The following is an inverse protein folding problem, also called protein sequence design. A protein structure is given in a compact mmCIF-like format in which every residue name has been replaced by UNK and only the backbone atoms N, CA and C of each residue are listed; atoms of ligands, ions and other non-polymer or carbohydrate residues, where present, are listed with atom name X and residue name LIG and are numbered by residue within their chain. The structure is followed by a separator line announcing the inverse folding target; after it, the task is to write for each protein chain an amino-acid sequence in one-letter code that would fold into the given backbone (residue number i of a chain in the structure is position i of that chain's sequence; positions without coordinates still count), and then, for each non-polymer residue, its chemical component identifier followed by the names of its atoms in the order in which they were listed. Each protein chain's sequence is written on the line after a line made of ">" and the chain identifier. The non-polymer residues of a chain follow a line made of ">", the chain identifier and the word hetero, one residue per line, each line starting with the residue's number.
data_IF_805871076366
#
_entry.id   IF_805871076366
#
_cell.length_a   1.000
_cell.length_b   1.000
_cell.length_c   1.000
_cell.angle_alpha   90.00
_cell.angle_beta   90.00
_cell.angle_gamma   90.00
#
_symmetry.space_group_name_H-M   'P 1'
#
loop_
_entity.id
_entity.type
_entity.pdbx_description
1 polymer ?
#
# COMPACT_ATOMS: atom_id res chain seq x y z
N UNK A 1 -14.98 19.90 -3.51
CA UNK A 1 -13.55 19.17 -3.57
C UNK A 1 -13.06 19.22 -1.77
N UNK A 2 -13.65 18.32 -0.94
CA UNK A 2 -12.45 18.26 0.17
C UNK A 2 -11.48 18.11 -0.03
N UNK A 3 -10.30 19.33 0.01
CA UNK A 3 -8.98 18.96 0.27
C UNK A 3 -8.66 18.32 1.01
N UNK A 4 -7.37 17.28 0.77
CA UNK A 4 -6.53 17.12 1.14
C UNK A 4 -6.25 18.03 2.93
N UNK A 5 -6.53 17.09 3.90
CA UNK A 5 -6.33 17.81 4.90
C UNK A 5 -4.92 18.52 5.51
N UNK A 6 -4.99 19.61 5.61
CA UNK A 6 -3.73 20.62 5.80
C UNK A 6 -3.12 20.12 6.87
N UNK A 7 -2.14 19.91 6.85
CA UNK A 7 -1.34 18.83 7.79
C UNK A 7 -1.07 20.10 8.69
N UNK A 8 -1.07 19.91 9.93
CA UNK A 8 -0.63 21.10 10.93
C UNK A 8 0.94 20.66 11.35
N UNK A 9 2.10 21.54 11.22
CA UNK A 9 2.99 20.74 11.72
C UNK A 9 2.91 20.94 13.49
N UNK A 10 4.08 20.59 13.91
CA UNK A 10 4.13 20.58 15.47
C UNK A 10 4.64 22.12 15.29
N UNK A 11 4.48 23.09 17.22
CA UNK A 11 4.84 23.85 17.28
C UNK A 11 6.35 23.61 18.10
N UNK A 12 6.96 24.45 17.15
CA UNK A 12 8.40 23.68 18.17
C UNK A 12 8.99 25.27 19.33
N UNK A 13 8.05 26.04 19.87
CA UNK A 13 8.37 26.91 20.26
C UNK A 13 8.03 26.44 21.70
N UNK A 14 6.58 25.49 21.79
CA UNK A 14 6.54 24.98 23.00
C UNK A 14 7.86 24.42 23.80
N UNK A 15 7.39 24.55 25.38
CA UNK A 15 8.55 24.59 26.13
C UNK A 15 9.44 23.74 26.08
N UNK A 16 8.79 22.22 25.95
CA UNK A 16 9.18 20.87 25.54
C UNK A 16 9.90 20.49 24.45
N UNK A 17 9.39 21.21 23.18
CA UNK A 17 9.85 21.05 22.36
C UNK A 17 11.07 21.97 22.07
N UNK A 18 11.43 23.26 22.35
CA UNK A 18 11.90 23.90 21.88
C UNK A 18 13.04 23.98 23.23
N UNK A 19 13.23 23.13 24.53
CA UNK A 19 14.31 22.62 24.81
C UNK A 19 14.81 21.52 25.04
N UNK A 20 14.76 20.63 24.06
CA UNK A 20 14.46 19.42 23.66
C UNK A 20 16.43 19.22 22.83
N UNK A 21 16.99 18.30 23.76
CA UNK A 21 18.41 18.29 23.01
C UNK A 21 18.22 17.93 21.16
N UNK A 22 19.64 18.02 20.80
CA UNK A 22 19.82 17.04 19.20
C UNK A 22 19.93 15.98 19.67
N UNK A 23 19.37 15.29 18.39
CA UNK A 23 18.97 13.66 18.65
C UNK A 23 20.26 12.95 18.49
N UNK A 24 20.57 11.83 19.03
CA UNK A 24 21.94 11.37 19.49
C UNK A 24 22.13 10.33 18.27
N UNK A 25 23.40 10.25 17.87
CA UNK A 25 23.83 9.44 16.40
C UNK A 25 24.91 8.27 17.12
N UNK A 26 24.90 7.02 16.24
CA UNK A 26 25.60 6.38 16.28
C UNK A 26 25.86 5.34 14.89
N UNK A 27 27.23 5.05 14.86
CA UNK A 27 27.67 4.61 13.49
C UNK A 27 27.65 3.16 13.85
N UNK A 28 26.86 2.56 12.55
CA UNK A 28 26.30 1.37 12.35
C UNK A 28 27.71 0.14 12.41
N UNK A 29 27.78 -0.71 12.98
CA UNK A 29 29.48 -0.94 13.30
C UNK A 29 29.51 -2.22 12.00
N UNK A 30 28.05 -2.58 10.83
CA UNK A 30 28.81 -3.20 10.03
C UNK A 30 27.10 -3.60 9.28
N UNK A 31 27.68 -3.64 8.00
CA UNK A 31 26.25 -3.92 7.48
C UNK A 31 25.12 -4.36 7.45
N UNK A 32 24.37 -4.06 7.43
CA UNK A 32 22.53 -4.81 8.22
C UNK A 32 22.87 -4.55 9.50
N UNK A 33 23.52 -4.03 10.32
CA UNK A 33 23.81 -4.15 11.81
C UNK A 33 23.42 -2.86 12.28
N UNK A 34 22.55 -2.27 13.30
CA UNK A 34 22.26 -1.03 13.67
C UNK A 34 23.11 -1.04 15.15
N UNK A 35 23.07 0.11 15.32
CA UNK A 35 23.93 0.39 16.70
C UNK A 35 22.67 0.03 18.10
N UNK A 36 23.34 -0.26 19.51
CA UNK A 36 22.21 -0.11 20.49
C UNK A 36 21.73 0.78 20.37
N UNK A 37 20.68 1.27 21.01
CA UNK A 37 19.42 1.82 20.91
C UNK A 37 18.93 3.04 20.00
N UNK A 38 18.92 2.10 18.48
CA UNK A 38 18.77 2.94 17.60
C UNK A 38 17.31 3.05 17.61
N UNK A 39 16.97 4.00 17.19
CA UNK A 39 15.19 4.46 17.27
C UNK A 39 14.62 3.77 15.84
N UNK A 40 13.16 3.21 16.14
CA UNK A 40 12.89 2.65 15.12
C UNK A 40 11.27 3.49 14.79
N UNK A 41 11.36 3.61 13.12
CA UNK A 41 10.22 4.34 12.93
C UNK A 41 9.06 3.51 12.91
N UNK A 42 8.01 4.71 13.33
CA UNK A 42 6.54 4.03 13.41
C UNK A 42 6.13 4.44 11.80
N UNK A 43 4.99 4.51 11.42
CA UNK A 43 4.22 5.15 9.77
C UNK A 43 4.13 6.62 9.76
N UNK A 44 4.32 6.80 11.10
CA UNK A 44 3.26 8.66 11.85
C UNK A 44 4.99 9.85 10.83
N UNK A 45 4.57 10.72 10.81
CA UNK A 45 5.19 11.93 10.30
C UNK A 45 6.42 12.52 11.78
N UNK A 46 7.56 12.08 11.53
CA UNK A 46 8.55 12.02 12.76
C UNK A 46 9.57 13.64 12.32
N UNK A 47 9.88 13.60 13.43
CA UNK A 47 11.12 15.18 13.08
C UNK A 47 12.31 14.25 14.48
N UNK A 48 13.24 15.11 13.70
CA UNK A 48 14.62 14.83 14.16
C UNK A 48 15.05 16.02 14.50
N UNK A 49 15.46 16.17 16.01
CA UNK A 49 16.24 17.46 15.84
C UNK A 49 17.75 17.94 15.84
N UNK A 50 17.85 18.44 14.66
CA UNK A 50 19.48 18.54 14.29
C UNK A 50 20.16 19.46 15.40
N UNK A 51 19.56 20.18 16.33
CA UNK A 51 20.29 21.07 17.36
C UNK A 51 19.95 22.24 16.84
N UNK A 52 20.38 23.66 17.57
CA UNK A 52 20.17 24.90 17.35
C UNK A 52 18.78 25.80 16.70
N UNK A 53 17.83 24.28 17.65
CA UNK A 53 16.29 24.85 17.46
C UNK A 53 15.85 24.04 15.87
N UNK A 54 16.49 23.21 15.58
CA UNK A 54 16.10 22.91 13.94
C UNK A 54 15.80 21.50 13.67
N UNK A 55 14.19 21.52 13.81
CA UNK A 55 13.52 20.10 13.60
C UNK A 55 13.65 19.80 12.06
N UNK A 56 13.54 18.60 11.30
CA UNK A 56 13.67 17.88 10.84
C UNK A 56 12.66 16.80 10.64
N UNK A 57 11.64 16.97 9.24
CA UNK A 57 10.25 15.98 9.11
C UNK A 57 11.20 14.64 8.57
N UNK A 58 10.91 13.86 8.74
CA UNK A 58 11.61 12.76 7.82
C UNK A 58 10.67 13.03 6.37
N UNK A 59 11.58 12.75 5.28
CA UNK A 59 10.96 13.07 3.72
C UNK A 59 10.35 11.85 3.43
N UNK A 60 10.27 10.90 3.96
CA UNK A 60 9.59 9.10 3.84
C UNK A 60 9.32 8.62 5.05
N UNK A 61 8.37 8.18 5.42
CA UNK A 61 8.37 6.81 6.72
C UNK A 61 8.26 5.32 6.39
N UNK A 62 8.07 4.50 7.20
CA UNK A 62 8.44 2.78 7.55
C UNK A 62 8.53 2.50 8.54
N UNK A 63 7.45 1.37 8.93
CA UNK A 63 7.23 0.90 10.06
C UNK A 63 8.55 0.06 10.11
N UNK A 64 8.81 0.09 11.46
CA UNK A 64 10.37 -1.18 11.66
C UNK A 64 11.63 -0.66 10.83
N UNK A 65 12.02 0.27 10.15
CA UNK A 65 12.71 0.87 9.88
C UNK A 65 13.79 1.76 10.95
N UNK A 66 15.08 2.43 10.48
CA UNK A 66 15.74 3.42 10.94
C UNK A 66 15.49 4.80 10.18
N UNK A 67 15.87 6.05 11.16
CA UNK A 67 16.38 7.19 10.49
C UNK A 67 18.51 7.38 10.52
N UNK A 68 18.65 7.19 8.88
CA UNK A 68 19.99 7.43 8.82
C UNK A 68 20.05 9.59 8.35
N UNK A 69 21.26 10.13 9.18
CA UNK A 69 21.47 11.39 9.33
C UNK A 69 22.87 11.23 8.32
N UNK A 70 22.28 11.96 6.93
CA UNK A 70 23.80 12.23 6.06
C UNK A 70 23.41 13.59 5.74
N UNK A 71 24.85 14.10 5.51
CA UNK A 71 24.79 15.71 5.15
C UNK A 71 23.61 17.00 5.53
N UNK A 72 23.12 16.32 6.74
CA UNK A 72 22.07 17.28 7.04
C UNK A 72 20.41 17.03 6.73
N UNK A 73 20.55 15.94 5.96
CA UNK A 73 19.13 15.46 5.98
C UNK A 73 19.10 14.08 6.55
N UNK A 74 17.63 13.72 6.73
CA UNK A 74 17.20 12.28 7.31
C UNK A 74 17.03 11.23 5.97
N UNK A 75 17.12 10.54 6.20
CA UNK A 75 16.60 9.10 5.36
C UNK A 75 15.90 8.37 6.13
N UNK A 76 14.65 7.68 5.46
CA UNK A 76 14.52 6.37 6.22
C UNK A 76 14.72 5.21 6.01
N UNK A 77 15.73 4.13 6.20
CA UNK A 77 16.18 3.05 5.44
C UNK A 77 15.74 1.88 5.97
N UNK A 78 15.57 0.76 5.34
CA UNK A 78 15.76 -0.56 6.13
C UNK A 78 16.77 -1.23 6.78
N UNK A 79 16.82 -1.67 8.35
CA UNK A 79 17.78 -2.23 8.38
C UNK A 79 18.89 -3.13 7.81
N UNK A 80 18.37 -3.99 7.38
CA UNK A 80 18.80 -4.82 6.27
C UNK A 80 19.55 -3.98 4.93
N UNK A 81 19.56 -2.82 4.35
CA UNK A 81 20.32 -1.90 4.24
C UNK A 81 21.42 -1.03 4.44
N UNK A 82 21.07 -0.54 5.98
CA UNK A 82 21.97 0.15 6.52
C UNK A 82 23.77 -0.87 5.51
N UNK A 83 24.28 0.32 6.21
CA UNK A 83 25.72 0.01 5.59
C UNK A 83 26.73 0.56 6.77
N UNK A 84 27.87 -0.15 7.04
CA UNK A 84 29.24 0.14 8.28
C UNK A 84 29.30 1.76 7.85
N UNK A 85 29.29 2.31 9.54
CA UNK A 85 29.97 3.70 9.70
C UNK A 85 28.52 4.61 8.84
N UNK A 86 27.51 4.15 8.62
CA UNK A 86 26.30 5.19 8.81
C UNK A 86 26.23 5.55 10.10
N UNK A 87 25.53 7.24 10.16
CA UNK A 87 25.30 7.46 11.21
C UNK A 87 23.51 7.28 11.73
N UNK A 88 23.29 6.98 12.60
CA UNK A 88 21.78 6.05 12.94
C UNK A 88 21.50 6.88 14.33
N UNK A 89 20.05 7.36 14.12
CA UNK A 89 19.57 8.37 14.62
C UNK A 89 19.19 7.41 16.05
N UNK A 90 19.43 7.85 17.61
CA UNK A 90 19.40 6.60 18.65
C UNK A 90 18.48 7.48 19.72
N UNK A 91 17.41 6.78 20.35
CA UNK A 91 16.54 6.87 21.03
C UNK A 91 15.49 5.58 21.57
N UNK A 92 14.65 5.99 22.26
CA UNK A 92 13.66 5.17 22.72
C UNK A 92 12.61 5.84 22.76
N UNK A 93 12.55 7.18 23.53
CA UNK A 93 11.63 8.29 23.68
C UNK A 93 11.17 9.09 22.81
N UNK A 94 9.95 9.62 22.23
CA UNK A 94 9.16 10.18 20.98
C UNK A 94 8.15 11.58 20.93
N UNK A 95 8.46 11.98 22.39
CA UNK A 95 7.80 13.14 22.71
C UNK A 95 9.27 14.46 22.41
N UNK A 96 10.09 14.06 22.32
CA UNK A 96 11.44 15.09 21.60
C UNK A 96 12.39 14.99 23.16
N UNK A 97 11.80 14.22 23.72
CA UNK A 97 13.10 14.12 25.04
C UNK A 97 14.78 13.78 24.65
N UNK A 98 14.48 12.90 23.70
CA UNK A 98 16.33 12.48 22.96
C UNK A 98 16.16 12.98 21.70
N UNK A 99 15.22 13.90 21.44
CA UNK A 99 15.28 14.78 19.89
C UNK A 99 14.54 14.19 18.81
N UNK A 100 13.80 13.46 19.33
CA UNK A 100 12.94 12.81 18.50
C UNK A 100 11.44 12.78 18.54
N UNK A 101 10.36 13.29 17.54
CA UNK A 101 9.38 13.64 17.82
C UNK A 101 8.07 12.61 16.82
N UNK A 102 7.30 11.93 17.08
CA UNK A 102 6.41 11.25 16.64
C UNK A 102 4.96 12.36 16.47
N UNK A 103 4.90 13.15 15.19
CA UNK A 103 3.55 13.67 15.50
C UNK A 103 2.43 12.94 14.64
N UNK A 104 1.24 12.67 15.70
CA UNK A 104 0.47 11.87 15.23
C UNK A 104 -1.17 12.80 15.08
N UNK A 105 -1.20 14.00 15.51
CA UNK A 105 -2.11 14.83 15.77
C UNK A 105 -2.07 15.56 14.22
N UNK A 106 -1.21 15.36 13.55
CA UNK A 106 -1.01 16.25 12.03
C UNK A 106 -1.80 16.81 11.17
N UNK A 107 -3.17 15.66 11.06
CA UNK A 107 -4.11 15.44 10.08
C UNK A 107 -5.42 15.26 10.95
N UNK A 108 -5.26 15.84 12.58
CA UNK A 108 -6.84 15.59 13.07
C UNK A 108 -7.35 16.77 12.77
N UNK A 109 -9.10 16.75 12.41
CA UNK A 109 -9.81 17.65 12.42
C UNK A 109 -9.90 18.22 13.75
N UNK A 110 -10.44 19.62 13.75
CA UNK A 110 -10.87 19.93 15.15
C UNK A 110 -12.29 19.92 15.29
N UNK A 111 -12.85 18.69 14.61
CA UNK A 111 -14.09 18.10 15.04
C UNK A 111 -14.20 16.72 16.08
N UNK A 112 -12.99 16.11 15.97
CA UNK A 112 -12.65 15.16 16.81
C UNK A 112 -12.62 15.11 18.28
N UNK A 113 -12.68 16.28 18.51
CA UNK A 113 -12.70 16.47 20.45
C UNK A 113 -14.22 16.31 20.80
N UNK A 114 -14.47 14.63 20.41
CA UNK A 114 -15.82 14.14 21.50
C UNK A 114 -14.77 14.36 23.14
N UNK A 115 -15.43 14.97 23.61
CA UNK A 115 -15.38 15.08 24.87
C UNK A 115 -15.99 14.22 26.19
N UNK A 116 -17.11 13.28 24.94
CA UNK A 116 -18.12 12.80 25.88
C UNK A 116 -17.43 10.90 26.64
N UNK A 117 -17.65 11.00 28.17
CA UNK A 117 -16.87 9.70 28.76
C UNK A 117 -17.61 8.27 28.16
N UNK A 118 -18.77 7.93 27.54
CA UNK A 118 -19.77 6.74 26.85
C UNK A 118 -19.98 7.30 24.90
N UNK A 119 -19.29 6.23 24.53
CA UNK A 119 -19.54 6.27 22.86
C UNK A 119 -19.71 4.69 22.62
N UNK A 120 -20.77 4.54 21.96
CA UNK A 120 -20.84 3.43 20.98
C UNK A 120 -20.52 3.46 19.71
N UNK A 121 -19.83 2.42 18.90
CA UNK A 121 -19.23 1.94 17.93
C UNK A 121 -17.67 2.86 17.97
N UNK A 122 -17.20 2.90 18.44
CA UNK A 122 -15.80 3.39 18.27
C UNK A 122 -14.86 2.29 17.17
N UNK A 123 -15.47 1.67 16.98
CA UNK A 123 -14.82 0.59 15.59
C UNK A 123 -15.76 0.15 14.40
N UNK A 124 -14.94 -0.09 13.71
CA UNK A 124 -15.87 -0.40 12.86
C UNK A 124 -16.40 -2.11 12.19
N UNK A 125 -17.59 -1.93 12.46
CA UNK A 125 -18.31 -3.81 12.45
C UNK A 125 -18.86 -3.84 10.96
N UNK A 126 -19.42 -5.27 10.86
CA UNK A 126 -20.59 -5.17 9.85
C UNK A 126 -21.91 -4.20 9.78
N UNK A 127 -22.04 -4.00 11.12
CA UNK A 127 -23.26 -2.75 11.02
C UNK A 127 -23.03 -1.26 10.58
N UNK A 128 -21.67 -0.80 10.09
CA UNK A 128 -21.14 0.48 9.96
C UNK A 128 -21.44 0.80 8.71
N UNK A 129 -22.25 2.05 8.62
CA UNK A 129 -22.70 2.20 7.27
C UNK A 129 -21.68 2.98 6.41
N UNK A 130 -21.46 2.24 5.32
CA UNK A 130 -20.34 3.28 5.02
C UNK A 130 -20.47 3.80 3.57
N UNK A 131 -21.66 4.48 2.88
CA UNK A 131 -21.93 5.26 2.14
C UNK A 131 -21.08 6.79 1.90
N UNK A 132 -20.95 7.37 3.05
CA UNK A 132 -20.17 8.05 3.06
C UNK A 132 -18.54 8.15 3.32
N UNK A 133 -18.36 7.09 3.29
CA UNK A 133 -17.06 6.39 3.23
C UNK A 133 -16.39 5.99 1.48
N UNK A 134 -17.55 5.54 1.04
CA UNK A 134 -18.06 5.44 -0.34
C UNK A 134 -17.48 7.08 -1.52
N UNK A 135 -18.28 8.00 -0.75
CA UNK A 135 -18.18 9.12 -1.52
C UNK A 135 -17.22 9.90 -1.43
N UNK A 136 -16.43 9.62 -0.41
CA UNK A 136 -15.36 10.32 0.07
C UNK A 136 -14.20 9.72 -0.78
N UNK A 137 -13.95 8.35 -1.03
CA UNK A 137 -13.29 7.79 -1.60
C UNK A 137 -13.31 8.05 -2.89
N UNK A 138 -14.66 8.18 -3.68
CA UNK A 138 -14.88 8.47 -4.80
C UNK A 138 -14.07 10.08 -5.37
N UNK A 139 -14.23 11.01 -4.61
CA UNK A 139 -13.88 12.01 -4.61
C UNK A 139 -11.95 11.86 -4.59
N UNK A 140 -11.69 11.34 -3.54
CA UNK A 140 -10.01 10.96 -3.53
C UNK A 140 -9.82 10.05 -4.65
N UNK A 141 -10.49 9.59 -5.35
CA UNK A 141 -9.64 8.70 -6.55
C UNK A 141 -10.11 9.07 -7.67
N UNK A 142 -11.08 10.52 -7.83
CA UNK A 142 -10.65 11.56 -8.94
C UNK A 142 -10.05 12.91 -9.07
N UNK A 143 -9.35 12.73 -7.66
CA UNK A 143 -8.39 13.63 -7.03
C UNK A 143 -7.51 13.08 -7.75
N UNK A 144 -6.87 12.07 -7.31
CA UNK A 144 -5.36 11.15 -7.23
C UNK A 144 -4.84 10.56 -8.31
N UNK A 145 -6.35 10.33 -9.37
CA UNK A 145 -5.80 9.98 -10.89
C UNK A 145 -5.08 11.09 -11.38
N UNK A 146 -5.37 12.24 -11.02
CA UNK A 146 -4.74 13.23 -11.98
C UNK A 146 -3.54 13.89 -10.99
N UNK A 147 -3.66 14.07 -9.77
CA UNK A 147 -2.71 14.79 -8.95
C UNK A 147 -2.14 14.19 -7.70
N UNK A 148 -2.22 12.51 -7.87
CA UNK A 148 -1.52 11.54 -7.39
C UNK A 148 -1.16 10.36 -7.38
N UNK A 149 -0.83 9.60 -6.72
CA UNK A 149 -0.57 7.82 -6.98
C UNK A 149 -1.36 6.95 -6.53
N UNK A 150 -2.19 6.72 -6.79
CA UNK A 150 -3.04 5.20 -6.79
C UNK A 150 -2.01 4.12 -6.66
N UNK A 151 -2.13 3.16 -5.92
CA UNK A 151 -1.52 1.89 -5.37
C UNK A 151 -2.15 1.22 -5.09
N UNK A 152 -2.49 0.16 -6.44
CA UNK A 152 -3.62 -1.03 -5.84
C UNK A 152 -2.77 -2.41 -5.36
N UNK A 153 -3.52 -3.38 -4.29
CA UNK A 153 -3.05 -4.07 -3.89
C UNK A 153 -3.65 -5.54 -4.25
N UNK A 154 -3.43 -6.51 -4.98
CA UNK A 154 -4.80 -7.57 -5.41
C UNK A 154 -5.01 -8.42 -4.90
N UNK A 155 -5.96 -9.48 -4.66
CA UNK A 155 -5.86 -10.62 -4.29
C UNK A 155 -6.30 -11.70 -5.92
N UNK A 156 -5.94 -12.56 -5.79
CA UNK A 156 -6.79 -13.22 -7.04
C UNK A 156 -8.93 -13.45 -6.95
N UNK A 157 -8.94 -12.84 -5.64
CA UNK A 157 -10.77 -13.41 -5.66
C UNK A 157 -11.13 -12.31 -6.80
N UNK A 158 -10.35 -10.93 -7.51
CA UNK A 158 -10.75 -9.92 -8.33
C UNK A 158 -10.61 -10.66 -9.76
N UNK A 159 -10.15 -11.90 -9.94
CA UNK A 159 -10.21 -12.01 -11.42
C UNK A 159 -11.08 -13.64 -11.45
N UNK A 160 -11.61 -13.68 -10.34
CA UNK A 160 -12.51 -15.17 -10.09
C UNK A 160 -13.81 -14.81 -10.82
N UNK A 161 -14.21 -13.64 -10.99
CA UNK A 161 -15.98 -12.91 -11.28
C UNK A 161 -15.39 -11.98 -12.69
N UNK A 162 -16.40 -12.63 -13.22
CA UNK A 162 -16.58 -11.23 -14.69
C UNK A 162 -16.43 -10.11 -14.53
N UNK A 163 -17.36 -9.15 -13.58
CA UNK A 163 -18.00 -8.08 -13.92
C UNK A 163 -16.85 -7.23 -13.20
N UNK A 164 -16.20 -7.51 -12.17
CA UNK A 164 -15.63 -7.10 -10.90
C UNK A 164 -13.95 -7.21 -12.15
N UNK A 165 -13.36 -8.10 -12.54
CA UNK A 165 -12.45 -8.28 -13.62
C UNK A 165 -12.47 -7.06 -14.71
N UNK A 166 -13.62 -6.95 -15.49
CA UNK A 166 -14.06 -5.95 -16.17
C UNK A 166 -13.66 -4.79 -15.43
N UNK A 167 -14.66 -4.48 -14.32
CA UNK A 167 -14.64 -3.13 -13.76
C UNK A 167 -12.92 -2.91 -13.12
N UNK A 168 -12.40 -3.60 -12.73
CA UNK A 168 -10.68 -3.22 -12.44
C UNK A 168 -10.17 -3.27 -14.06
N UNK A 169 -10.48 -3.93 -15.11
CA UNK A 169 -9.86 -2.97 -16.50
C UNK A 169 -10.31 -1.93 -16.43
N UNK A 170 -11.77 -1.50 -16.45
CA UNK A 170 -12.07 -0.36 -17.41
C UNK A 170 -11.46 0.58 -15.91
N UNK A 171 -11.14 0.67 -15.02
CA UNK A 171 -10.03 1.54 -13.85
C UNK A 171 -9.10 1.72 -14.64
N UNK A 172 -8.18 0.66 -14.75
CA UNK A 172 -7.06 0.99 -15.25
C UNK A 172 -6.76 1.77 -16.70
N UNK A 173 -7.56 1.16 -17.20
CA UNK A 173 -7.95 2.18 -18.47
C UNK A 173 -8.32 3.73 -18.71
N UNK A 174 -9.48 3.85 -17.44
CA UNK A 174 -9.80 5.25 -17.04
C UNK A 174 -8.44 5.80 -16.47
N UNK A 175 -7.05 5.52 -16.00
CA UNK A 175 -6.17 5.64 -15.23
C UNK A 175 -6.38 6.09 -13.65
N UNK A 176 -7.24 5.22 -13.35
CA UNK A 176 -7.57 5.38 -11.77
C UNK A 176 -6.23 4.40 -10.93
N UNK A 177 -5.33 3.73 -12.03
CA UNK A 177 -4.25 2.74 -11.70
C UNK A 177 -2.82 3.28 -11.93
N UNK A 178 -2.32 3.18 -10.98
CA UNK A 178 -0.81 3.98 -11.44
C UNK A 178 0.44 3.40 -10.79
N UNK A 179 0.00 1.94 -10.37
CA UNK A 179 0.63 0.65 -10.08
C UNK A 179 -0.07 -0.25 -9.25
N UNK A 180 0.46 -1.45 -9.95
CA UNK A 180 -0.61 -2.82 -9.30
C UNK A 180 0.57 -3.85 -9.03
N UNK A 181 -0.20 -4.31 -7.33
CA UNK A 181 0.81 -5.68 -6.73
C UNK A 181 0.19 -6.50 -6.17
N UNK A 182 0.34 -7.50 -6.76
CA UNK A 182 -0.26 -9.13 -6.73
C UNK A 182 0.85 -10.14 -6.26
N UNK A 183 0.37 -10.95 -6.73
CA UNK A 183 1.35 -12.30 -6.13
C UNK A 183 1.08 -13.40 -8.03
N UNK A 184 1.86 -13.81 -7.66
CA UNK A 184 1.41 -15.09 -9.19
C UNK A 184 -0.13 -15.23 -9.25
N UNK A 185 -0.99 -16.28 -8.41
CA UNK A 185 -2.33 -16.59 -8.78
C UNK A 185 -3.38 -15.68 -9.02
N UNK A 186 -2.89 -14.33 -9.16
CA UNK A 186 -4.16 -13.54 -9.52
C UNK A 186 -3.38 -13.58 -11.14
N UNK A 187 -2.37 -13.36 -11.12
CA UNK A 187 -2.00 -13.50 -12.81
C UNK A 187 -2.36 -14.46 -13.46
N UNK A 188 -2.08 -15.52 -12.94
CA UNK A 188 -2.50 -16.61 -13.69
C UNK A 188 -3.74 -16.70 -13.63
N UNK A 189 -4.41 -16.51 -13.01
CA UNK A 189 -6.25 -16.35 -13.13
C UNK A 189 -6.83 -15.40 -14.03
N UNK A 190 -6.00 -14.37 -14.14
CA UNK A 190 -6.87 -13.09 -14.76
C UNK A 190 -6.77 -13.47 -16.27
N UNK A 191 -5.18 -14.39 -16.51
CA UNK A 191 -4.49 -15.17 -17.83
C UNK A 191 -5.72 -15.90 -18.17
N UNK A 192 -5.88 -17.25 -17.06
CA UNK A 192 -6.74 -18.42 -17.24
C UNK A 192 -8.62 -18.02 -17.19
N UNK A 193 -8.80 -16.68 -17.28
CA UNK A 193 -9.81 -15.95 -16.97
C UNK A 193 -10.11 -15.84 -19.25
N UNK A 194 -9.05 -14.98 -19.21
CA UNK A 194 -8.92 -14.40 -20.70
C UNK A 194 -8.92 -15.70 -21.76
N UNK A 195 -8.07 -17.01 -21.69
CA UNK A 195 -7.72 -18.07 -22.23
C UNK A 195 -9.11 -19.20 -22.09
N UNK A 196 -9.71 -19.19 -21.09
CA UNK A 196 -10.65 -20.38 -21.35
C UNK A 196 -11.88 -20.03 -20.15
N UNK A 197 -11.98 -18.68 -19.94
CA UNK A 197 -13.14 -17.85 -19.30
C UNK A 197 -13.30 -18.58 -17.84
N UNK A 198 -12.52 -19.64 -17.67
CA UNK A 198 -12.23 -20.13 -16.17
C UNK A 198 -10.98 -19.24 -14.90
N UNK A 199 -11.52 -19.88 -13.97
CA UNK A 199 -10.95 -19.20 -12.43
C UNK A 199 -10.64 -20.77 -11.51
N UNK A 200 -9.66 -21.39 -11.61
CA UNK A 200 -9.46 -22.59 -10.99
C UNK A 200 -10.36 -23.80 -11.52
N UNK A 201 -10.73 -23.64 -12.89
CA UNK A 201 -11.61 -24.79 -13.96
C UNK A 201 -13.35 -24.09 -13.64
N UNK A 202 -13.40 -23.43 -13.00
CA UNK A 202 -15.44 -23.18 -12.83
C UNK A 202 -15.07 -21.52 -13.93
N UNK A 203 -16.03 -21.81 -14.53
CA UNK A 203 -16.82 -20.47 -15.12
C UNK A 203 -16.73 -19.27 -14.33
N UNK A 204 -16.11 -17.95 -14.65
CA UNK A 204 -15.99 -16.83 -14.07
C UNK A 204 -17.50 -16.03 -14.27
N UNK A 205 -18.46 -16.60 -14.90
CA UNK A 205 -19.74 -15.91 -14.72
C UNK A 205 -20.81 -16.77 -14.45
N UNK A 206 -20.82 -18.25 -14.82
CA UNK A 206 -22.23 -18.95 -14.80
C UNK A 206 -21.85 -20.03 -12.94
N UNK A 207 -20.08 -19.91 -13.18
CA UNK A 207 -20.04 -20.87 -12.00
C UNK A 207 -20.24 -22.01 -12.28
N UNK A 208 -20.05 -22.44 -13.51
CA UNK A 208 -20.25 -24.13 -13.81
C UNK A 208 -19.08 -24.67 -13.73
N UNK A 209 -18.94 -25.76 -13.30
CA UNK A 209 -17.14 -26.69 -13.46
C UNK A 209 -17.11 -27.26 -14.51
N UNK A 210 -15.75 -26.28 -15.24
CA UNK A 210 -15.48 -27.15 -17.05
C UNK A 210 -14.73 -29.09 -16.59
N UNK A 211 -15.42 -29.43 -17.65
CA UNK A 211 -14.35 -30.75 -17.73
C UNK A 211 -13.35 -30.84 -17.86
N UNK A 212 -11.82 -31.06 -16.75
CA UNK A 212 -10.55 -31.26 -16.77
C UNK A 212 -10.29 -29.62 -16.18
N UNK A 213 -11.05 -28.74 -15.70
CA UNK A 213 -10.60 -27.42 -15.58
C UNK A 213 -9.34 -27.18 -14.61
N UNK A 214 -9.15 -28.04 -13.76
CA UNK A 214 -8.23 -28.05 -13.01
C UNK A 214 -7.09 -28.15 -13.53
N UNK A 215 -6.78 -28.30 -14.73
CA UNK A 215 -5.53 -28.09 -15.84
C UNK A 215 -5.95 -26.90 -16.02
N UNK A 216 -6.47 -25.98 -16.39
CA UNK A 216 -6.75 -24.66 -16.81
C UNK A 216 -5.41 -24.01 -16.62
N UNK A 217 -5.15 -23.54 -14.89
CA UNK A 217 -4.38 -22.94 -14.83
C UNK A 217 -2.77 -23.26 -14.81
N UNK A 218 -2.41 -24.18 -14.61
CA UNK A 218 -1.26 -24.98 -15.31
C UNK A 218 -1.00 -24.86 -16.90
N UNK A 219 -1.85 -24.81 -17.40
CA UNK A 219 -1.79 -24.16 -19.07
C UNK A 219 -1.27 -23.20 -19.04
N UNK A 220 -1.88 -22.40 -18.57
CA UNK A 220 -2.01 -21.05 -18.54
C UNK A 220 -0.28 -20.78 -18.38
N UNK A 221 -0.08 -21.24 -17.01
CA UNK A 221 1.54 -20.93 -16.73
C UNK A 221 2.45 -21.64 -17.62
N UNK A 222 2.21 -23.26 -17.73
CA UNK A 222 3.47 -23.70 -18.93
C UNK A 222 3.24 -22.82 -19.91
N UNK A 223 2.13 -21.93 -20.62
CA UNK A 223 2.02 -21.48 -22.15
C UNK A 223 2.83 -19.79 -21.66
N UNK A 224 2.80 -19.45 -20.72
CA UNK A 224 3.60 -17.84 -20.59
C UNK A 224 4.68 -18.48 -20.29
N UNK A 225 5.52 -19.58 -20.18
CA UNK A 225 7.07 -20.36 -19.35
C UNK A 225 7.74 -20.41 -20.68
N UNK A 226 6.33 -20.96 -21.89
CA UNK A 226 7.00 -21.64 -23.07
C UNK A 226 6.92 -19.93 -23.90
N UNK A 227 6.18 -18.73 -24.00
CA UNK A 227 7.25 -17.68 -24.88
C UNK A 227 8.02 -16.80 -23.86
N UNK A 228 8.06 -17.22 -22.07
CA UNK A 228 9.19 -16.68 -21.47
C UNK A 228 8.72 -15.38 -20.89
N UNK A 229 7.98 -14.40 -21.38
CA UNK A 229 7.27 -13.46 -20.40
C UNK A 229 5.63 -13.58 -20.86
N UNK A 230 5.26 -12.42 -20.08
CA UNK A 230 3.91 -11.97 -20.02
C UNK A 230 3.69 -11.61 -21.72
N UNK A 231 4.53 -9.98 -21.81
CA UNK A 231 4.10 -9.44 -23.01
C UNK A 231 3.93 -10.05 -23.99
N UNK A 232 4.92 -11.36 -24.40
CA UNK A 232 5.20 -12.18 -25.80
C UNK A 232 3.52 -12.89 -25.04
N UNK A 233 3.71 -13.45 -24.40
CA UNK A 233 2.50 -14.30 -24.06
C UNK A 233 1.35 -13.56 -25.02
N UNK A 234 0.71 -12.53 -24.77
CA UNK A 234 -0.34 -11.81 -24.34
C UNK A 234 -0.48 -11.26 -25.53
N UNK A 235 0.66 -11.22 -26.58
CA UNK A 235 0.87 -11.16 -27.83
C UNK A 235 0.35 -12.78 -28.98
N UNK A 236 1.13 -13.37 -28.57
CA UNK A 236 1.06 -14.40 -29.50
C UNK A 236 -0.22 -15.20 -29.05
N UNK A 237 -0.98 -15.39 -27.99
CA UNK A 237 -2.21 -16.05 -27.81
C UNK A 237 -3.35 -15.18 -27.74
N UNK A 238 -3.18 -13.83 -28.28
CA UNK A 238 -4.41 -12.56 -29.02
C UNK A 238 -4.92 -12.70 -28.03
N UNK A 239 -4.63 -12.20 -26.34
CA UNK A 239 -5.06 -11.98 -25.53
C UNK A 239 -5.63 -10.08 -25.42
N UNK A 240 -6.84 -9.82 -25.46
CA UNK A 240 -6.94 -8.40 -25.77
C UNK A 240 -7.80 -7.68 -24.98
N UNK A 241 -8.04 -8.34 -23.43
CA UNK A 241 -8.40 -8.53 -21.87
C UNK A 241 -7.84 -8.79 -21.09
N UNK A 242 -8.05 -8.15 -19.63
CA UNK A 242 -7.84 -8.46 -18.73
C UNK A 242 -7.34 -7.41 -18.36
N UNK A 243 -6.76 -7.50 -16.22
CA UNK A 243 -6.48 -6.55 -15.38
C UNK A 243 -4.88 -6.87 -16.11
N UNK A 244 -4.12 -7.98 -16.25
CA UNK A 244 -2.47 -8.10 -16.66
C UNK A 244 -2.77 -7.37 -18.15
N UNK A 245 -3.43 -7.65 -19.13
CA UNK A 245 -3.30 -7.20 -20.40
C UNK A 245 -3.50 -5.91 -20.42
N UNK A 246 -4.61 -5.07 -19.77
CA UNK A 246 -4.55 -3.70 -19.26
C UNK A 246 -3.18 -2.68 -18.63
N UNK A 247 -2.95 -3.14 -17.31
CA UNK A 247 -1.72 -2.82 -16.91
C UNK A 247 -0.46 -3.10 -18.00
N UNK A 248 -0.29 -3.86 -18.91
CA UNK A 248 0.58 -3.75 -20.16
C UNK A 248 0.80 -2.82 -20.79
N UNK A 249 -0.99 -2.77 -21.95
CA UNK A 249 -1.12 -1.68 -22.55
C UNK A 249 -1.43 -0.34 -22.39
N UNK A 250 -1.22 -0.45 -20.87
CA UNK A 250 -1.05 1.50 -20.64
C UNK A 250 -0.25 1.63 -19.56
N UNK A 251 1.25 0.53 -19.53
CA UNK A 251 2.33 0.49 -18.76
C UNK A 251 2.24 1.00 -17.91
N UNK A 252 1.17 0.49 -16.80
CA UNK A 252 1.44 0.68 -15.57
C UNK A 252 2.13 -0.77 -14.70
N UNK A 253 3.33 -0.10 -14.03
CA UNK A 253 3.99 -0.73 -12.85
C UNK A 253 3.31 -2.51 -12.41
N UNK A 254 3.54 -3.50 -12.94
CA UNK A 254 2.98 -5.00 -12.30
C UNK A 254 3.61 -5.19 -11.44
N UNK A 255 3.76 -5.42 -9.95
CA UNK A 255 5.16 -6.04 -9.37
C UNK A 255 4.30 -7.41 -8.73
N UNK A 256 4.58 -8.57 -9.24
CA UNK A 256 4.34 -9.99 -9.16
C UNK A 256 5.24 -10.34 -7.73
N UNK A 257 4.88 -10.44 -6.74
CA UNK A 257 5.73 -10.91 -5.58
C UNK A 257 4.97 -12.59 -5.21
N UNK A 258 6.80 -13.36 -5.38
CA UNK A 258 6.50 -14.79 -5.20
C UNK A 258 5.59 -15.09 -3.62
N UNK A 259 5.58 -16.66 -3.94
CA UNK A 259 4.82 -17.33 -2.48
C UNK A 259 5.67 -18.62 -2.67
N UNK A 260 5.35 -19.34 -1.45
CA UNK A 260 5.72 -20.82 -1.13
C UNK A 260 4.86 -21.48 -1.49
N UNK A 261 3.32 -21.26 -2.03
CA UNK A 261 2.03 -21.87 -2.38
C UNK A 261 2.40 -21.38 -4.13
N UNK A 262 2.98 -20.91 -4.36
CA UNK A 262 3.24 -20.23 -6.51
C UNK A 262 3.38 -21.33 -6.97
N UNK A 263 2.00 -22.25 -7.96
CA UNK A 263 2.39 -23.03 -9.02
C UNK A 263 3.08 -22.23 -10.29
N UNK A 264 4.09 -23.01 -10.92
CA UNK A 264 5.20 -22.66 -12.06
C UNK A 264 6.12 -22.35 -11.06
N UNK A 265 6.65 -20.63 -10.79
CA UNK A 265 5.62 -19.52 -11.19
C UNK A 265 5.52 -18.89 -12.77
N UNK A 266 4.68 -17.81 -12.78
CA UNK A 266 5.01 -17.16 -13.86
C UNK A 266 6.29 -16.78 -13.80
N UNK A 267 7.29 -16.48 -15.07
CA UNK A 267 8.36 -15.40 -15.67
C UNK A 267 8.82 -14.50 -14.76
N UNK A 268 7.68 -13.16 -14.63
CA UNK A 268 7.87 -11.61 -14.07
C UNK A 268 7.47 -12.48 -12.82
N UNK A 269 7.36 -13.15 -11.51
CA UNK A 269 7.18 -13.71 -10.48
C UNK A 269 8.14 -13.16 -10.33
N UNK A 270 9.18 -12.61 -8.93
CA UNK A 270 9.77 -12.03 -7.73
C UNK A 270 9.69 -13.21 -6.65
N UNK A 271 10.69 -14.03 -6.84
CA UNK A 271 10.53 -15.43 -5.96
C UNK A 271 11.16 -14.56 -4.84
N UNK A 272 12.26 -14.35 -5.04
CA UNK A 272 12.97 -13.30 -3.90
C UNK A 272 11.84 -12.65 -3.17
N UNK A 273 12.08 -12.47 -1.65
CA UNK A 273 11.01 -11.94 -1.10
C UNK A 273 11.85 -10.55 -0.60
N UNK A 274 12.98 -10.58 -0.52
CA UNK A 274 13.72 -9.25 -0.29
C UNK A 274 13.56 -8.17 -1.42
N UNK A 275 14.00 -8.62 -3.00
CA UNK A 275 13.73 -8.35 -3.60
C UNK A 275 12.28 -7.37 -4.34
N UNK A 276 11.62 -8.72 -3.98
CA UNK A 276 9.58 -8.43 -4.29
C UNK A 276 9.63 -7.10 -3.15
N UNK A 277 9.63 -7.09 -1.98
CA UNK A 277 9.36 -6.30 -0.77
C UNK A 277 10.48 -4.69 -1.66
N UNK A 278 11.63 -4.98 -1.90
CA UNK A 278 12.24 -3.47 -2.42
C UNK A 278 11.30 -3.20 -3.67
N UNK A 279 11.18 -4.01 -4.70
CA UNK A 279 10.39 -3.43 -5.53
C UNK A 279 9.03 -2.86 -4.92
N UNK A 280 8.14 -3.33 -4.06
CA UNK A 280 6.87 -2.71 -3.76
C UNK A 280 7.76 -1.65 -2.95
N UNK A 281 8.22 -1.18 -2.57
CA UNK A 281 8.72 -0.34 -1.37
C UNK A 281 8.60 1.09 -2.35
N UNK A 282 9.43 0.59 -3.38
CA UNK A 282 9.23 1.78 -4.57
C UNK A 282 8.02 2.71 -5.17
N UNK A 283 6.99 1.59 -4.83
CA UNK A 283 5.79 2.19 -5.20
C UNK A 283 4.95 3.11 -3.69
N UNK A 284 5.40 2.14 -2.67
CA UNK A 284 5.13 2.55 -1.25
C UNK A 284 5.79 3.86 -1.04
N UNK A 285 6.83 4.38 -1.62
CA UNK A 285 7.05 5.98 -1.52
C UNK A 285 6.87 7.07 -1.96
N UNK A 286 5.96 6.58 -3.09
CA UNK A 286 5.10 7.55 -3.98
C UNK A 286 3.41 7.51 -3.69
N UNK A 287 3.30 6.49 -3.10
CA UNK A 287 1.39 6.61 -3.17
C UNK A 287 0.91 7.50 -2.23
N UNK A 288 0.05 8.06 -2.54
CA UNK A 288 -1.19 9.22 -1.77
C UNK A 288 -2.10 8.08 -1.56
N UNK A 289 -2.55 7.02 -2.41
CA UNK A 289 -3.85 6.66 -1.83
C UNK A 289 -3.48 4.65 -2.44
N UNK A 290 -3.97 3.73 -1.60
CA UNK A 290 -3.72 2.68 -1.86
C UNK A 290 -5.23 1.80 -1.50
N UNK A 291 -5.40 1.22 -2.47
CA UNK A 291 -6.48 0.35 -2.22
C UNK A 291 -6.11 -1.27 -2.37
N UNK A 292 -6.14 -1.90 -1.19
CA UNK A 292 -6.05 -3.07 -0.78
C UNK A 292 -7.40 -4.35 -0.74
N UNK A 293 -7.15 -5.23 -1.80
CA UNK A 293 -8.46 -6.12 -1.91
C UNK A 293 -8.33 -7.38 -1.97
N UNK A 294 -8.95 -8.16 -0.96
CA UNK A 294 -8.81 -9.72 -0.10
C UNK A 294 -7.23 -10.35 -0.78
N UNK A 295 -6.68 -9.55 0.38
CA UNK A 295 -5.35 -10.31 -0.01
C UNK A 295 -4.47 -9.94 1.21
N UNK A 296 -4.70 -10.65 2.36
CA UNK A 296 -4.13 -10.37 3.82
C UNK A 296 -2.54 -10.24 3.76
N UNK A 297 -1.88 -11.34 3.13
CA UNK A 297 -0.38 -11.43 3.02
C UNK A 297 -0.26 -9.97 2.33
N UNK A 298 -0.54 -9.80 1.26
CA UNK A 298 0.03 -8.88 0.45
C UNK A 298 -0.21 -7.22 0.80
N UNK A 299 -1.30 -7.35 1.63
CA UNK A 299 -1.53 -6.04 2.27
C UNK A 299 -1.27 -5.66 3.24
N UNK A 300 -0.94 -7.13 4.22
CA UNK A 300 0.32 -6.24 5.56
C UNK A 300 1.87 -5.66 5.34
N UNK A 301 2.05 -6.70 4.16
CA UNK A 301 3.36 -6.44 3.48
C UNK A 301 3.76 -5.21 2.72
N UNK A 302 2.25 -4.75 2.34
CA UNK A 302 2.74 -3.05 1.50
C UNK A 302 2.40 -2.08 2.76
N UNK A 303 1.19 -2.44 3.64
CA UNK A 303 1.05 -1.75 5.01
C UNK A 303 2.15 -1.31 5.74
N UNK A 304 2.88 -2.38 6.00
CA UNK A 304 4.32 -1.91 6.65
C UNK A 304 5.23 -0.97 5.38
N UNK A 305 4.97 -0.75 4.74
CA UNK A 305 5.83 -0.03 4.05
C UNK A 305 5.11 1.50 3.99
N UNK A 306 4.13 1.52 3.67
CA UNK A 306 3.26 2.78 3.51
C UNK A 306 3.61 3.57 4.60
N UNK A 307 3.95 4.88 4.27
CA UNK A 307 3.77 5.56 5.13
C UNK A 307 2.23 6.23 5.12
N UNK A 308 2.06 7.10 6.48
CA UNK A 308 0.60 7.51 7.45
C UNK A 308 0.60 9.17 6.33
N UNK A 309 1.50 9.92 5.63
CA UNK A 309 2.26 10.41 4.91
C UNK A 309 2.92 11.04 3.94
N UNK A 310 2.36 12.24 2.68
CA UNK A 310 3.36 12.30 1.54
C UNK A 310 3.88 13.35 1.62
N UNK A 311 5.01 14.12 2.10
CA UNK A 311 5.77 15.05 1.35
C UNK A 311 5.79 15.41 -0.06
N UNK A 312 5.02 16.21 -0.61
CA UNK A 312 5.04 16.96 -1.92
C UNK A 312 6.22 17.61 -2.44
N UNK A 313 6.31 17.55 -3.96
CA UNK A 313 7.66 18.45 -4.37
C UNK A 313 7.73 19.91 -4.18
N UNK A 314 6.39 20.69 -3.54
CA UNK A 314 6.15 21.50 -3.07
C UNK A 314 6.57 21.91 -1.78
N UNK A 315 6.70 21.03 -1.00
CA UNK A 315 6.84 20.50 0.20
C UNK A 315 5.53 20.74 1.29
N UNK A 316 4.60 20.78 0.63
CA UNK A 316 3.47 20.21 1.71
C UNK A 316 3.29 18.83 1.99
N UNK A 317 2.34 18.86 2.74
CA UNK A 317 2.49 17.64 3.03
C UNK A 317 0.82 17.40 3.57
N UNK A 318 0.35 16.02 2.82
CA UNK A 318 -0.66 15.55 3.15
C UNK A 318 -0.53 13.99 3.32
N UNK A 319 -2.32 13.79 4.02
CA UNK A 319 -2.15 12.10 4.36
C UNK A 319 -1.60 11.14 3.16
N UNK A 320 -1.65 10.10 3.59
CA UNK A 320 -2.22 8.53 2.47
C UNK A 320 -3.09 8.20 3.51
N UNK A 321 -3.95 7.87 2.11
CA UNK A 321 -5.29 7.44 2.22
C UNK A 321 -5.12 5.69 2.15
N UNK A 322 -5.28 5.04 2.89
CA UNK A 322 -5.35 3.74 2.68
C UNK A 322 -6.64 2.83 3.16
N UNK A 323 -6.89 2.10 1.88
CA UNK A 323 -8.37 1.50 2.04
C UNK A 323 -8.04 0.29 1.74
N UNK A 324 -8.46 -1.12 2.61
CA UNK A 324 -8.69 -2.10 3.21
C UNK A 324 -10.09 -2.66 2.56
N UNK A 325 -10.52 -3.63 1.84
CA UNK A 325 -11.34 -4.50 1.44
C UNK A 325 -11.86 -5.94 1.66
N UNK A 326 -12.09 -6.53 2.64
CA UNK A 326 -12.39 -7.70 2.82
C UNK A 326 -13.56 -8.33 3.63
N UNK A 327 -14.35 -9.35 3.66
CA UNK A 327 -15.05 -9.89 3.40
C UNK A 327 -15.38 -10.19 5.22
N UNK A 328 -14.05 -10.60 5.39
CA UNK A 328 -13.60 -11.18 6.81
C UNK A 328 -12.87 -9.84 7.57
N UNK A 329 -14.09 -9.86 8.56
CA UNK A 329 -13.27 -8.87 9.94
C UNK A 329 -12.24 -9.18 10.39
N UNK A 330 -11.77 -10.07 10.53
CA UNK A 330 -10.09 -10.17 10.75
C UNK A 330 -9.16 -10.35 10.08
N UNK A 331 -9.47 -10.21 8.95
CA UNK A 331 -8.40 -9.13 8.12
C UNK A 331 -8.51 -8.50 7.68
N UNK A 332 -9.69 -7.44 7.88
CA UNK A 332 -9.93 -6.31 8.00
C UNK A 332 -9.36 -5.35 9.12
N UNK A 333 -9.59 -5.89 10.30
CA UNK A 333 -8.99 -5.61 11.50
C UNK A 333 -7.70 -5.69 11.83
N UNK A 334 -7.04 -7.07 11.77
CA UNK A 334 -5.61 -7.00 11.73
C UNK A 334 -4.77 -6.20 11.25
N UNK A 335 -5.37 -6.03 9.46
CA UNK A 335 -4.65 -4.74 8.96
C UNK A 335 -5.20 -3.32 9.45
N UNK A 336 -6.19 -3.14 9.95
CA UNK A 336 -6.16 -1.34 10.30
C UNK A 336 -5.21 -1.56 11.67
N UNK A 337 -5.15 -2.49 12.97
CA UNK A 337 -4.60 -2.39 13.77
C UNK A 337 -2.96 -2.44 13.91
N UNK A 338 -2.48 -2.61 13.01
CA UNK A 338 -1.27 -2.66 12.89
C UNK A 338 -0.47 -1.28 12.58
N UNK A 339 -0.58 -0.13 13.39
CA UNK A 339 -0.03 0.99 13.35
C UNK A 339 -0.87 1.80 12.75
N UNK A 340 -0.79 1.33 10.94
CA UNK A 340 -2.00 2.34 10.07
C UNK A 340 -3.05 2.59 10.80
N UNK A 341 -2.99 3.56 11.60
CA UNK A 341 -4.54 4.62 12.07
C UNK A 341 -4.75 5.40 10.88
N UNK A 342 -4.74 4.99 9.97
CA UNK A 342 -5.32 5.97 8.72
C UNK A 342 -5.97 4.95 7.69
N UNK A 343 -5.75 4.07 7.77
CA UNK A 343 -6.34 2.52 7.21
C UNK A 343 -7.61 2.63 7.68
N UNK A 344 -8.43 2.59 6.47
CA UNK A 344 -9.93 3.03 6.09
C UNK A 344 -10.33 0.82 5.91
N UNK A 345 -11.01 -0.16 7.17
CA UNK A 345 -11.32 -1.19 6.51
C UNK A 345 -13.11 -0.68 6.18
N UNK A 346 -13.30 -1.81 4.85
CA UNK A 346 -14.62 -1.66 4.17
C UNK A 346 -15.09 -2.87 4.38
N UNK A 347 -16.13 -3.54 4.99
CA UNK A 347 -16.31 -4.70 5.10
C UNK A 347 -17.18 -5.19 4.27
N UNK A 348 -17.09 -5.57 2.88
CA UNK A 348 -17.74 -6.60 1.50
C UNK A 348 -17.21 -7.15 1.23
N UNK A 349 -17.86 -7.68 -0.02
CA UNK A 349 -17.46 -8.81 -1.06
C UNK A 349 -16.78 -7.44 -2.16
N UNK A 350 -15.32 -8.23 -2.53
CA UNK A 350 -14.45 -7.23 -3.66
C UNK A 350 -14.94 -7.26 -4.63
N UNK A 351 -16.09 -7.97 -5.14
CA UNK A 351 -16.36 -7.79 -6.83
C UNK A 351 -17.38 -7.22 -6.11
N UNK A 352 -18.48 -6.89 -5.91
CA UNK A 352 -19.26 -5.92 -5.30
C UNK A 352 -18.96 -4.34 -5.22
N UNK A 353 -17.69 -4.80 -4.50
CA UNK A 353 -16.66 -2.98 -4.29
C UNK A 353 -16.20 -2.42 -5.79
N UNK A 354 -15.85 -3.24 -6.32
CA UNK A 354 -15.17 -3.24 -7.10
C UNK A 354 -16.30 -2.44 -8.66
N UNK A 355 -17.38 -3.33 -8.87
CA UNK A 355 -18.77 -3.10 -9.64
C UNK A 355 -18.76 -1.61 -9.13
N UNK A 356 -19.27 -1.66 -7.93
CA UNK A 356 -19.99 -0.17 -7.28
C UNK A 356 -19.02 1.15 -7.46
N UNK A 357 -17.66 0.55 -7.16
CA UNK A 357 -16.89 1.48 -7.58
C UNK A 357 -16.46 2.25 -9.07
N UNK A 358 -16.45 1.56 -9.79
CA UNK A 358 -16.63 1.52 -11.44
C UNK A 358 -17.65 2.35 -11.52
N UNK A 359 -18.95 1.43 -11.11
CA UNK A 359 -20.29 2.35 -11.43
C UNK A 359 -20.11 4.27 -11.07
N UNK A 360 -19.99 4.61 -10.56
CA UNK A 360 -19.48 5.77 -9.64
C UNK A 360 -18.66 6.48 -10.57
N UNK A 361 -17.12 5.73 -11.05
CA UNK A 361 -16.05 6.46 -11.51
C UNK A 361 -16.18 6.60 -12.97
N UNK A 362 -16.66 6.26 -13.66
CA UNK A 362 -17.21 6.00 -15.02
C UNK A 362 -17.75 7.84 -15.63
N UNK A 363 -18.70 8.67 -14.48
CA UNK A 363 -19.15 9.56 -14.85
C UNK A 363 -18.31 10.75 -14.23
#
# INVERSE_FOLDING_TARGET
>A
MPIPTNYTPPDFSRPDLASAPAASLGDAPRDGVLPRNFHATSNHPEYVHLGGGKWLLAPESRMDAVLVLANGTVKVVEPRLVKAGERVVLGRTENGEEGIFVHTTGFDTVMDASADKFIFRTRGTRETPFSRSYDELYEILRHDRDNGYIVWVLGPAVAFDRDSREAMTALIDAGYCHALLAGNALATHDLEAAMFRTGLGQDIYTQELHPRGHYHHLDVINEVRRHGSLIRSIAELGIIDGIIHACLKHQVPLVLAGSIRDDGPLPEVITDSCRAQDAMRHHSRSATTVIALATQLHTIAFGNMVPSYKVLENGSVRPVYFYIVDMSEFGADKLANRGSCQARAILTNVQDFMVNLWHNLKG
#
